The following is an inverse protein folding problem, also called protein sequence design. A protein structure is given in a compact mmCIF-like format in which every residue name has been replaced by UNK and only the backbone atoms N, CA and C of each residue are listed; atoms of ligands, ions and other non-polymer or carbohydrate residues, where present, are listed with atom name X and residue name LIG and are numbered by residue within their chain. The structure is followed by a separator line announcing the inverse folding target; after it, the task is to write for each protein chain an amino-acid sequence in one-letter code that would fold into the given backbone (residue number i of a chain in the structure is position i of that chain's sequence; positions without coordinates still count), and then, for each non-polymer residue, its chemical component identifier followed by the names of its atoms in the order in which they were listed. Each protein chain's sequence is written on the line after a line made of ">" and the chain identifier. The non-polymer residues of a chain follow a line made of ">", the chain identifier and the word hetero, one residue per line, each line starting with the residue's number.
data_IF_417859633159
#
_entry.id   IF_417859633159
#
_cell.length_a   1.000
_cell.length_b   1.000
_cell.length_c   1.000
_cell.angle_alpha   90.00
_cell.angle_beta   90.00
_cell.angle_gamma   90.00
#
_symmetry.space_group_name_H-M   'P 1'
#
loop_
_entity.id
_entity.type
_entity.pdbx_description
1 polymer ?
#
# COMPACT_ATOMS: atom_id res chain seq x y z
N UNK A 1 -42.21 -32.61 22.18
CA UNK A 1 -43.26 -32.12 22.93
C UNK A 1 -42.98 -30.44 23.70
N UNK A 2 -43.58 -29.53 23.12
CA UNK A 2 -43.46 -28.17 24.07
C UNK A 2 -42.27 -27.24 23.69
N UNK A 3 -42.20 -26.52 22.53
CA UNK A 3 -43.15 -24.66 22.54
C UNK A 3 -42.13 -23.78 23.87
N UNK A 4 -41.96 -22.72 22.43
CA UNK A 4 -42.33 -21.26 22.62
C UNK A 4 -41.83 -20.48 23.92
N UNK A 5 -41.55 -19.61 23.81
CA UNK A 5 -41.74 -17.82 23.69
C UNK A 5 -40.56 -17.14 23.35
N UNK A 6 -41.21 -16.42 22.11
CA UNK A 6 -40.65 -14.93 21.67
C UNK A 6 -40.85 -13.97 22.97
N UNK A 7 -39.96 -13.00 22.85
CA UNK A 7 -40.50 -11.55 23.24
C UNK A 7 -39.82 -10.20 22.87
N UNK A 8 -40.72 -9.26 21.71
CA UNK A 8 -40.69 -8.38 21.49
C UNK A 8 -40.74 -7.06 22.44
N UNK A 9 -39.93 -6.30 22.75
CA UNK A 9 -40.20 -5.07 22.61
C UNK A 9 -39.42 -4.05 22.13
N UNK A 10 -40.66 -3.31 21.86
CA UNK A 10 -40.61 -1.82 20.74
C UNK A 10 -40.83 -0.77 21.37
N UNK A 11 -40.49 0.48 21.33
CA UNK A 11 -40.81 1.67 21.81
C UNK A 11 -39.50 2.65 22.03
N UNK A 12 -39.35 3.65 22.55
CA UNK A 12 -40.42 5.03 21.68
C UNK A 12 -39.48 6.56 21.48
N UNK A 13 -39.74 6.86 20.41
CA UNK A 13 -39.54 8.23 20.14
C UNK A 13 -39.98 9.18 21.74
N UNK A 14 -39.30 10.43 21.80
CA UNK A 14 -39.78 11.52 22.21
C UNK A 14 -38.67 12.56 21.53
N UNK A 15 -39.66 13.59 20.95
CA UNK A 15 -39.12 14.38 20.07
C UNK A 15 -39.70 15.31 21.16
N UNK A 16 -38.75 16.67 21.01
CA UNK A 16 -39.05 18.41 21.59
C UNK A 16 -38.77 18.81 21.37
N UNK A 17 -39.28 19.94 20.19
CA UNK A 17 -38.64 20.95 20.08
C UNK A 17 -39.60 22.02 20.85
N UNK A 18 -38.87 23.12 21.23
CA UNK A 18 -38.45 24.42 21.44
C UNK A 18 -38.36 25.81 21.33
N UNK A 19 -38.90 26.77 20.89
CA UNK A 19 -38.16 27.87 19.83
C UNK A 19 -38.15 28.95 21.59
N UNK A 20 -36.88 29.86 21.18
CA UNK A 20 -36.95 31.35 21.84
C UNK A 20 -36.24 32.23 20.92
N UNK A 21 -36.89 32.97 20.48
CA UNK A 21 -36.53 34.30 19.77
C UNK A 21 -35.42 35.64 20.94
N UNK A 22 -34.77 36.46 20.38
CA UNK A 22 -34.18 37.01 21.43
C UNK A 22 -33.60 38.37 20.36
N UNK A 23 -33.67 38.66 19.71
CA UNK A 23 -32.95 40.12 18.71
C UNK A 23 -32.69 41.20 19.99
N UNK A 24 -31.14 41.34 19.83
CA UNK A 24 -30.97 43.21 19.73
C UNK A 24 -30.01 43.85 19.32
N UNK A 25 -29.98 44.28 18.41
CA UNK A 25 -29.32 45.67 17.66
C UNK A 25 -28.24 46.38 18.09
N UNK A 26 -26.89 46.34 17.13
CA UNK A 26 -26.47 47.61 16.68
C UNK A 26 -25.24 48.42 17.86
N UNK A 27 -23.69 48.49 17.62
CA UNK A 27 -23.45 49.91 17.36
C UNK A 27 -22.44 49.76 16.36
N UNK A 28 -22.09 50.57 15.26
CA UNK A 28 -21.55 50.70 14.67
C UNK A 28 -19.81 51.92 15.27
N UNK A 29 -19.07 51.49 14.85
CA UNK A 29 -18.00 52.75 15.11
C UNK A 29 -16.90 52.35 13.71
N UNK A 30 -16.53 53.65 13.28
CA UNK A 30 -15.66 53.90 12.31
C UNK A 30 -14.04 53.81 11.89
N UNK A 31 -13.63 53.85 10.73
CA UNK A 31 -12.23 53.64 10.78
C UNK A 31 -11.87 55.29 10.80
N UNK A 32 -10.32 55.24 11.02
CA UNK A 32 -9.34 56.39 10.12
C UNK A 32 -8.81 55.73 9.52
N UNK A 33 -8.95 56.22 7.66
CA UNK A 33 -7.90 56.01 6.57
C UNK A 33 -6.83 57.01 7.19
N UNK A 34 -5.33 56.17 6.22
CA UNK A 34 -4.33 56.88 5.89
C UNK A 34 -3.45 56.25 5.31
N UNK A 35 -2.50 55.45 4.17
CA UNK A 35 -2.42 56.45 3.31
C UNK A 35 -1.30 55.27 2.14
N UNK A 36 -1.58 55.18 0.89
CA UNK A 36 -0.55 54.69 -0.25
C UNK A 36 0.50 54.47 -0.22
N UNK A 37 1.27 53.75 -0.96
CA UNK A 37 2.20 53.37 -1.67
C UNK A 37 2.85 51.77 -1.97
N UNK A 38 2.48 52.13 -3.43
CA UNK A 38 3.53 51.48 -4.54
C UNK A 38 2.92 49.69 -4.83
N UNK A 39 1.89 50.33 -6.29
CA UNK A 39 1.55 48.99 -7.04
C UNK A 39 3.57 48.13 -6.96
N UNK A 40 3.75 47.13 -7.07
CA UNK A 40 4.71 45.93 -7.98
C UNK A 40 3.86 44.74 -8.14
N UNK A 41 4.26 45.18 -9.80
CA UNK A 41 3.44 44.60 -10.44
C UNK A 41 3.94 43.02 -10.40
N UNK A 42 3.50 42.25 -10.23
CA UNK A 42 3.84 40.91 -9.95
C UNK A 42 3.84 40.25 -11.84
N UNK A 43 4.56 39.57 -11.81
CA UNK A 43 4.39 38.86 -13.58
C UNK A 43 2.96 38.07 -13.53
N UNK A 44 2.47 38.16 -14.21
CA UNK A 44 1.21 37.50 -15.16
C UNK A 44 1.71 35.88 -15.06
N UNK A 45 0.87 35.13 -14.45
CA UNK A 45 0.93 33.88 -14.93
C UNK A 45 0.95 33.44 -15.80
N UNK A 46 2.14 32.58 -16.18
CA UNK A 46 1.70 31.69 -17.46
C UNK A 46 0.98 30.83 -17.93
N UNK A 47 -0.09 30.51 -18.24
CA UNK A 47 -1.34 29.94 -18.90
C UNK A 47 -0.20 28.90 -18.86
N UNK A 48 -0.59 27.32 -18.58
CA UNK A 48 0.19 26.51 -18.62
C UNK A 48 -0.48 25.53 -20.25
N UNK A 49 0.69 25.99 -21.18
CA UNK A 49 0.22 25.11 -22.58
C UNK A 49 -0.26 24.16 -22.26
N UNK A 50 -1.83 23.52 -22.79
CA UNK A 50 -2.40 22.10 -22.95
C UNK A 50 -1.01 21.21 -22.86
N UNK A 51 -1.32 19.93 -22.41
CA UNK A 51 -0.21 18.72 -22.42
C UNK A 51 -0.68 18.50 -24.01
N UNK A 52 0.23 18.59 -24.42
CA UNK A 52 0.49 17.55 -25.97
C UNK A 52 0.57 16.47 -25.49
N UNK A 53 -0.90 15.91 -26.25
CA UNK A 53 -1.19 14.56 -26.10
C UNK A 53 -0.24 13.71 -26.61
N UNK A 54 0.40 13.25 -26.03
CA UNK A 54 1.42 12.31 -26.41
C UNK A 54 0.83 11.13 -27.58
N UNK A 55 1.32 10.67 -28.36
CA UNK A 55 0.92 10.10 -29.50
C UNK A 55 0.75 8.52 -29.34
N UNK A 56 0.04 7.71 -28.74
CA UNK A 56 -0.25 6.63 -28.70
C UNK A 56 0.72 5.70 -30.07
N UNK A 57 1.56 5.26 -29.34
CA UNK A 57 2.12 4.26 -30.55
C UNK A 57 1.82 3.56 -31.82
N UNK A 58 0.40 3.81 -31.72
CA UNK A 58 -0.17 3.70 -32.85
C UNK A 58 -1.48 4.33 -33.58
N UNK A 59 -2.26 4.46 -34.72
CA UNK A 59 -2.98 5.03 -34.77
C UNK A 59 -4.57 4.81 -34.18
N UNK A 60 -5.01 5.79 -33.11
CA UNK A 60 -5.80 4.88 -32.74
C UNK A 60 -7.31 5.06 -33.19
N UNK A 61 -8.03 3.91 -32.99
CA UNK A 61 -9.43 3.32 -33.55
C UNK A 61 -10.18 3.72 -33.90
N UNK A 62 -10.99 4.25 -35.32
CA UNK A 62 -12.10 4.55 -35.24
C UNK A 62 -13.43 4.40 -34.54
N UNK A 63 -13.68 5.21 -33.36
CA UNK A 63 -15.34 4.80 -32.68
C UNK A 63 -15.05 3.91 -31.92
N UNK A 64 -13.73 4.31 -31.49
CA UNK A 64 -13.10 3.84 -30.05
C UNK A 64 -13.87 3.73 -28.76
N UNK A 65 -14.52 2.78 -28.20
CA UNK A 65 -15.06 2.50 -26.97
C UNK A 65 -14.90 1.58 -26.36
N UNK A 66 -14.27 2.31 -24.68
CA UNK A 66 -13.40 1.25 -23.82
C UNK A 66 -14.48 0.77 -22.57
N UNK A 67 -14.54 -0.30 -22.17
CA UNK A 67 -15.43 -0.62 -21.09
C UNK A 67 -13.91 -1.06 -19.86
N UNK A 68 -13.51 -0.53 -19.05
CA UNK A 68 -12.80 -0.19 -17.85
C UNK A 68 -13.24 -0.74 -16.37
N UNK A 69 -12.95 -1.63 -15.94
CA UNK A 69 -12.60 -2.31 -14.72
C UNK A 69 -12.00 -2.03 -13.63
N UNK A 70 -12.14 -1.34 -13.01
CA UNK A 70 -11.17 -0.88 -11.93
C UNK A 70 -10.69 -1.80 -10.27
N UNK A 71 -10.23 -1.90 -9.89
CA UNK A 71 -10.02 -2.69 -8.41
C UNK A 71 -10.41 -2.13 -7.62
N UNK A 72 -10.44 -0.47 -7.39
CA UNK A 72 -10.99 0.51 -6.73
C UNK A 72 -12.83 0.69 -6.76
N UNK A 73 -12.95 1.09 -5.02
CA UNK A 73 -14.53 1.89 -5.45
C UNK A 73 -14.77 3.19 -5.90
N UNK A 74 -15.75 3.04 -6.64
CA UNK A 74 -15.65 4.81 -6.96
C UNK A 74 -15.25 6.08 -6.15
N UNK A 75 -15.55 5.50 -4.91
CA UNK A 75 -15.79 6.25 -3.25
C UNK A 75 -14.83 6.78 -2.90
N UNK A 76 -13.45 5.53 -3.74
CA UNK A 76 -12.40 5.68 -2.66
C UNK A 76 -11.74 6.56 -3.10
N UNK A 77 -10.70 7.25 -2.83
CA UNK A 77 -9.56 8.06 -3.08
C UNK A 77 -9.16 8.10 -4.54
N UNK A 78 -8.55 6.73 -4.73
CA UNK A 78 -8.24 6.28 -6.17
C UNK A 78 -9.20 6.39 -6.95
N UNK A 79 -10.30 5.45 -6.39
CA UNK A 79 -11.56 6.17 -7.61
C UNK A 79 -11.85 6.87 -8.09
N UNK A 80 -11.86 7.83 -7.49
CA UNK A 80 -12.23 9.40 -7.76
C UNK A 80 -11.10 9.84 -8.50
N UNK A 81 -9.91 9.93 -8.35
CA UNK A 81 -8.63 10.21 -9.00
C UNK A 81 -8.88 9.66 -10.67
N UNK A 82 -9.19 8.07 -10.44
CA UNK A 82 -9.14 7.39 -12.04
C UNK A 82 -10.59 8.45 -12.68
N UNK A 83 -11.93 8.22 -11.92
CA UNK A 83 -12.94 8.72 -12.33
C UNK A 83 -12.55 10.30 -13.28
N UNK A 84 -12.08 11.48 -12.40
CA UNK A 84 -11.45 12.79 -12.74
C UNK A 84 -11.07 12.52 -14.18
N UNK A 85 -9.88 11.61 -14.16
CA UNK A 85 -8.55 11.29 -15.14
C UNK A 85 -9.13 10.74 -16.12
N UNK A 86 -10.17 9.88 -16.54
CA UNK A 86 -11.20 9.35 -17.16
C UNK A 86 -11.94 10.35 -18.13
N UNK A 87 -12.54 11.31 -17.15
CA UNK A 87 -13.41 12.25 -18.00
C UNK A 87 -12.90 13.29 -18.59
N UNK A 88 -11.20 13.58 -17.94
CA UNK A 88 -10.62 14.77 -18.78
C UNK A 88 -10.18 13.49 -19.91
N UNK A 89 -9.62 12.40 -19.85
CA UNK A 89 -9.62 11.82 -21.06
C UNK A 89 -10.23 11.97 -21.97
N UNK A 90 -12.14 11.00 -21.45
CA UNK A 90 -12.80 11.64 -23.19
C UNK A 90 -13.04 12.88 -23.73
N UNK A 91 -13.19 13.61 -22.76
CA UNK A 91 -12.84 15.16 -23.01
C UNK A 91 -11.50 15.72 -24.38
N UNK A 92 -10.97 15.17 -23.81
CA UNK A 92 -9.30 15.58 -24.34
C UNK A 92 -9.69 14.64 -25.98
N UNK A 93 -10.05 13.44 -26.00
CA UNK A 93 -9.80 12.69 -26.99
C UNK A 93 -10.68 12.25 -27.74
N UNK A 94 -12.18 12.48 -27.09
CA UNK A 94 -13.28 11.72 -27.54
C UNK A 94 -13.47 10.46 -27.60
N UNK A 95 -12.57 9.42 -27.04
CA UNK A 95 -12.98 8.03 -26.79
C UNK A 95 -13.83 7.56 -25.60
N UNK A 96 -15.04 7.62 -25.98
CA UNK A 96 -15.45 6.67 -25.05
C UNK A 96 -15.40 5.80 -23.79
N UNK A 97 -15.36 6.04 -22.56
CA UNK A 97 -14.79 5.05 -21.82
C UNK A 97 -16.25 4.93 -20.85
N UNK A 98 -16.69 3.44 -20.62
CA UNK A 98 -17.41 3.07 -19.63
C UNK A 98 -16.70 2.70 -18.60
N UNK A 99 -16.74 3.18 -17.34
CA UNK A 99 -16.21 2.42 -15.82
C UNK A 99 -16.89 1.15 -15.10
N UNK A 100 -16.85 0.40 -15.04
CA UNK A 100 -17.32 -0.76 -14.37
C UNK A 100 -16.85 -1.07 -12.96
N UNK A 101 -17.47 0.02 -12.15
CA UNK A 101 -17.04 0.00 -10.36
C UNK A 101 -17.79 -1.50 -9.86
N UNK A 102 -17.02 -2.97 -9.70
CA UNK A 102 -17.35 -4.15 -8.98
C UNK A 102 -17.41 -3.54 -7.85
N UNK A 103 -16.43 -2.39 -7.35
CA UNK A 103 -16.49 -2.53 -6.14
C UNK A 103 -14.80 -2.57 -5.81
N UNK A 104 -14.62 -1.82 -3.84
CA UNK A 104 -13.41 -2.63 -3.72
C UNK A 104 -12.81 -3.96 -4.03
N UNK A 105 -11.98 -4.10 -5.09
CA UNK A 105 -11.34 -5.03 -4.91
C UNK A 105 -12.05 -6.74 -5.00
N UNK A 106 -13.50 -5.71 -5.59
CA UNK A 106 -14.08 -7.03 -6.06
C UNK A 106 -14.05 -7.94 -7.11
N UNK A 107 -13.21 -6.64 -8.44
CA UNK A 107 -12.72 -7.62 -9.81
C UNK A 107 -12.41 -8.67 -8.99
N UNK A 108 -11.23 -9.66 -8.24
CA UNK A 108 -10.69 -10.47 -7.42
C UNK A 108 -11.67 -11.84 -7.55
N UNK A 109 -13.02 -11.24 -8.08
CA UNK A 109 -14.49 -12.48 -7.72
C UNK A 109 -15.01 -12.58 -9.18
N UNK A 110 -14.93 -11.22 -9.71
CA UNK A 110 -15.90 -11.21 -10.77
C UNK A 110 -15.21 -10.99 -12.25
N UNK A 111 -13.94 -10.54 -12.25
CA UNK A 111 -13.55 -10.42 -13.37
C UNK A 111 -12.85 -11.44 -14.07
N UNK A 112 -12.54 -12.45 -13.66
CA UNK A 112 -12.33 -14.02 -14.36
C UNK A 112 -13.46 -14.59 -15.18
N UNK A 113 -14.62 -14.49 -14.43
CA UNK A 113 -15.18 -14.82 -15.07
C UNK A 113 -15.82 -14.44 -15.98
N UNK A 114 -16.24 -12.71 -16.13
CA UNK A 114 -16.42 -12.18 -17.30
C UNK A 114 -15.36 -12.20 -18.00
N UNK A 115 -14.39 -12.36 -18.21
CA UNK A 115 -13.53 -12.85 -19.14
C UNK A 115 -13.43 -14.20 -19.87
N UNK A 116 -13.60 -14.99 -19.21
CA UNK A 116 -14.01 -16.13 -19.40
C UNK A 116 -15.12 -16.63 -20.53
N UNK A 117 -16.37 -15.31 -19.80
CA UNK A 117 -17.63 -15.33 -20.84
C UNK A 117 -17.40 -14.56 -22.20
N UNK A 118 -16.15 -13.90 -22.08
CA UNK A 118 -16.67 -13.31 -23.70
C UNK A 118 -17.07 -11.71 -23.48
N UNK A 119 -17.31 -11.55 -21.95
CA UNK A 119 -17.88 -10.25 -21.66
C UNK A 119 -16.99 -8.85 -22.38
N UNK A 120 -17.78 -8.21 -22.82
CA UNK A 120 -16.85 -6.55 -23.16
C UNK A 120 -16.11 -5.85 -22.02
N UNK A 121 -14.46 -6.32 -21.98
CA UNK A 121 -13.75 -5.65 -21.32
C UNK A 121 -12.24 -4.91 -21.94
N UNK A 122 -11.62 -4.16 -22.01
CA UNK A 122 -10.85 -3.82 -22.58
C UNK A 122 -9.59 -3.07 -21.80
N UNK A 123 -10.02 -2.76 -20.78
CA UNK A 123 -8.29 -2.22 -19.62
C UNK A 123 -9.30 -3.05 -17.93
N UNK A 124 -8.27 -3.05 -17.62
CA UNK A 124 -8.26 -3.56 -16.30
C UNK A 124 -7.37 -3.27 -15.27
N UNK A 125 -7.28 -3.51 -13.84
CA UNK A 125 -6.20 -3.08 -13.19
C UNK A 125 -5.93 -3.88 -11.60
N UNK A 126 -5.30 -4.54 -11.05
CA UNK A 126 -5.01 -4.67 -9.48
C UNK A 126 -3.51 -4.89 -9.47
N UNK A 127 -3.27 -5.73 -8.63
CA UNK A 127 -1.92 -5.89 -8.19
C UNK A 127 -0.81 -6.78 -9.30
N UNK A 128 0.21 -6.51 -9.37
CA UNK A 128 1.12 -6.96 -10.48
C UNK A 128 1.14 -8.40 -10.47
N UNK A 129 0.77 -9.06 -9.50
CA UNK A 129 1.47 -10.76 -8.96
C UNK A 129 0.18 -11.19 -9.74
N UNK A 130 -1.02 -10.86 -9.15
CA UNK A 130 -2.58 -11.30 -9.59
C UNK A 130 -2.89 -10.96 -11.16
N UNK A 131 -2.56 -9.78 -11.98
CA UNK A 131 -2.13 -9.34 -13.29
C UNK A 131 -1.95 -10.09 -13.87
N UNK A 132 -0.19 -10.60 -13.98
CA UNK A 132 0.60 -11.32 -14.78
C UNK A 132 0.42 -12.42 -14.65
N UNK A 133 -0.14 -12.97 -12.97
CA UNK A 133 -0.20 -14.39 -12.54
C UNK A 133 -1.20 -15.24 -13.09
N UNK A 134 -1.93 -14.38 -12.54
CA UNK A 134 -4.30 -15.34 -12.54
C UNK A 134 -4.53 -14.97 -13.69
N UNK A 135 -4.37 -13.68 -14.15
CA UNK A 135 -5.11 -13.24 -15.41
C UNK A 135 -4.04 -13.34 -16.02
N UNK A 136 -2.87 -13.89 -16.66
CA UNK A 136 -1.66 -13.35 -17.89
C UNK A 136 -2.49 -14.15 -19.40
N UNK A 137 -3.06 -15.04 -18.98
CA UNK A 137 -4.05 -15.83 -20.14
C UNK A 137 -4.53 -14.48 -20.86
N UNK A 138 -5.14 -13.56 -20.18
CA UNK A 138 -6.35 -12.79 -20.87
C UNK A 138 -5.34 -11.64 -21.26
N UNK A 139 -3.93 -11.48 -21.22
CA UNK A 139 -3.19 -10.09 -21.28
C UNK A 139 -2.79 -10.07 -22.43
N UNK A 140 -2.96 -8.89 -23.10
CA UNK A 140 -2.30 -8.07 -24.46
C UNK A 140 -0.74 -8.04 -24.13
N UNK A 141 0.31 -8.26 -25.31
CA UNK A 141 1.44 -8.49 -25.03
C UNK A 141 1.71 -6.32 -25.78
N UNK A 142 2.17 -5.56 -24.79
CA UNK A 142 2.25 -4.32 -25.03
C UNK A 142 3.44 -3.76 -25.17
N UNK A 143 4.81 -4.46 -25.06
CA UNK A 143 6.04 -4.20 -25.41
C UNK A 143 6.63 -3.46 -26.19
N UNK A 144 5.93 -3.61 -27.74
CA UNK A 144 6.17 -2.91 -28.96
C UNK A 144 5.00 -1.47 -28.63
N UNK A 145 4.48 -1.44 -28.03
CA UNK A 145 3.46 0.14 -28.21
C UNK A 145 4.24 0.78 -26.91
N UNK A 146 4.56 0.36 -25.57
CA UNK A 146 5.16 0.95 -24.82
C UNK A 146 6.65 1.18 -24.94
N UNK A 147 7.32 0.62 -26.03
CA UNK A 147 8.85 0.95 -26.25
C UNK A 147 8.82 1.91 -27.17
N UNK A 148 7.94 2.31 -27.79
CA UNK A 148 7.18 3.56 -29.05
C UNK A 148 6.54 4.47 -28.24
N UNK A 149 6.50 4.76 -26.88
CA UNK A 149 5.73 5.73 -26.54
C UNK A 149 6.18 6.46 -25.39
N UNK A 150 5.92 7.64 -24.78
CA UNK A 150 6.75 8.08 -24.05
C UNK A 150 6.83 7.92 -22.54
N UNK A 151 6.07 6.93 -21.92
CA UNK A 151 6.66 6.43 -21.01
C UNK A 151 8.17 5.52 -21.09
N UNK A 152 8.32 5.00 -22.09
CA UNK A 152 9.66 4.04 -22.00
C UNK A 152 11.11 5.20 -21.54
N UNK A 153 11.44 5.14 -20.69
CA UNK A 153 12.79 5.70 -20.21
C UNK A 153 11.89 7.14 -18.76
N UNK A 154 10.96 7.18 -19.24
CA UNK A 154 10.37 8.40 -17.89
C UNK A 154 9.27 7.28 -16.82
N UNK A 155 9.57 6.29 -16.58
CA UNK A 155 8.43 5.36 -15.43
C UNK A 155 10.18 4.89 -14.40
N UNK A 156 9.78 4.52 -13.60
CA UNK A 156 10.49 3.52 -13.07
C UNK A 156 11.08 2.40 -13.23
N UNK A 157 12.23 2.24 -13.90
CA UNK A 157 12.78 1.38 -14.44
C UNK A 157 12.87 -0.48 -14.10
N UNK A 158 12.93 -0.10 -12.75
CA UNK A 158 12.56 -1.34 -11.12
C UNK A 158 11.38 -2.26 -11.66
N UNK A 159 10.75 -1.28 -11.64
CA UNK A 159 9.10 -2.03 -11.74
C UNK A 159 8.59 -2.10 -13.04
N UNK A 160 9.08 -1.65 -14.34
CA UNK A 160 8.97 -2.18 -15.61
C UNK A 160 9.75 -3.36 -15.52
N UNK A 161 10.80 -3.57 -15.09
CA UNK A 161 11.61 -4.63 -15.24
C UNK A 161 10.51 -6.10 -14.37
N UNK A 162 9.96 -6.03 -13.44
CA UNK A 162 9.42 -6.51 -13.07
C UNK A 162 8.33 -7.01 -13.61
N UNK A 163 7.40 -6.14 -14.14
CA UNK A 163 6.19 -6.45 -14.77
C UNK A 163 6.51 -7.33 -16.13
N UNK A 164 7.57 -7.11 -16.75
CA UNK A 164 8.67 -7.75 -18.06
C UNK A 164 8.50 -9.17 -17.51
N UNK A 165 9.46 -9.41 -16.17
CA UNK A 165 9.47 -10.61 -15.65
C UNK A 165 8.09 -11.97 -15.18
N UNK A 166 7.53 -10.66 -14.99
CA UNK A 166 6.06 -11.64 -14.27
C UNK A 166 5.24 -11.90 -15.90
N UNK A 167 5.39 -10.82 -16.54
CA UNK A 167 4.70 -11.33 -17.90
C UNK A 167 5.39 -12.13 -18.81
N UNK A 168 6.46 -13.16 -18.49
CA UNK A 168 6.97 -14.24 -18.78
C UNK A 168 8.36 -13.82 -19.96
N UNK A 169 8.93 -12.61 -20.13
CA UNK A 169 9.82 -11.75 -20.11
C UNK A 169 9.69 -10.51 -21.20
N UNK A 170 8.24 -10.60 -21.48
CA UNK A 170 7.73 -9.36 -22.41
C UNK A 170 6.71 -8.33 -21.08
N UNK A 171 6.50 -7.17 -21.71
CA UNK A 171 5.58 -6.03 -21.09
C UNK A 171 3.88 -6.58 -21.38
N UNK A 172 3.42 -7.05 -20.41
CA UNK A 172 2.05 -7.18 -20.67
C UNK A 172 1.21 -6.31 -19.65
N UNK A 173 1.54 -5.75 -18.64
CA UNK A 173 1.10 -4.42 -17.95
C UNK A 173 1.91 -3.10 -17.50
N UNK A 174 1.34 -2.23 -17.57
CA UNK A 174 1.88 -1.46 -17.03
C UNK A 174 1.78 -0.64 -15.60
N UNK A 175 2.56 -0.59 -14.73
CA UNK A 175 2.76 -0.53 -13.35
C UNK A 175 2.11 1.07 -13.13
N UNK A 176 1.61 0.97 -11.88
CA UNK A 176 1.21 2.65 -11.47
C UNK A 176 0.95 2.41 -9.96
N UNK A 177 1.21 3.08 -9.03
CA UNK A 177 1.36 3.65 -7.74
C UNK A 177 1.75 2.22 -6.82
N UNK A 178 3.40 2.30 -7.50
CA UNK A 178 4.47 1.37 -6.65
C UNK A 178 3.98 1.33 -5.08
N UNK A 179 4.91 0.46 -3.95
CA UNK A 179 4.27 0.39 -2.97
C UNK A 179 5.36 -0.20 -2.37
N UNK A 180 5.85 -0.24 -1.38
CA UNK A 180 7.06 -1.01 -0.88
C UNK A 180 6.32 -1.05 0.68
N UNK A 181 6.85 -2.37 1.32
CA UNK A 181 6.69 -2.88 2.70
C UNK A 181 8.28 -2.98 3.17
N UNK A 182 7.73 -1.66 4.44
CA UNK A 182 9.60 -1.44 5.17
C UNK A 182 9.12 -1.33 6.59
N UNK A 183 10.45 -0.82 7.14
CA UNK A 183 9.78 -0.44 8.75
C UNK A 183 9.98 0.68 8.58
N UNK A 184 8.81 1.58 8.62
CA UNK A 184 8.13 2.86 8.96
C UNK A 184 8.47 3.83 10.94
N UNK A 185 8.41 3.98 11.20
CA UNK A 185 8.92 5.04 12.71
C UNK A 185 8.38 6.75 12.59
N UNK A 186 8.10 6.69 13.61
CA UNK A 186 8.32 8.25 14.30
C UNK A 186 9.30 9.18 14.32
N UNK A 187 9.80 9.61 13.65
CA UNK A 187 10.72 10.94 13.81
C UNK A 187 11.27 11.23 15.36
N UNK A 188 10.04 12.12 15.84
CA UNK A 188 9.62 12.52 16.91
C UNK A 188 9.79 11.46 18.38
N UNK A 189 9.63 10.56 17.89
CA UNK A 189 9.80 9.15 19.10
C UNK A 189 10.78 8.88 19.15
N UNK A 190 11.85 9.01 18.19
CA UNK A 190 13.50 8.38 18.03
C UNK A 190 14.46 9.59 18.68
N UNK A 191 13.66 10.65 18.18
CA UNK A 191 14.34 12.74 18.92
C UNK A 191 14.20 12.35 20.32
N UNK A 192 13.30 11.76 20.98
CA UNK A 192 12.83 11.96 22.14
C UNK A 192 13.56 10.48 22.86
N UNK A 193 13.92 9.77 22.16
CA UNK A 193 14.26 8.17 23.00
C UNK A 193 16.00 8.65 22.38
N UNK A 194 16.40 10.24 21.93
CA UNK A 194 17.86 10.27 21.50
C UNK A 194 18.66 9.68 20.94
N UNK A 195 17.93 8.74 20.01
CA UNK A 195 18.21 8.10 18.67
C UNK A 195 18.44 9.28 17.64
N UNK A 196 19.67 9.28 16.85
CA UNK A 196 20.17 10.19 15.65
C UNK A 196 19.81 9.56 14.57
N UNK A 197 20.25 8.46 14.70
CA UNK A 197 20.41 7.66 12.87
C UNK A 197 19.27 6.60 12.94
N UNK A 198 19.13 5.73 12.12
CA UNK A 198 18.05 4.78 11.83
C UNK A 198 19.18 3.22 11.93
N UNK A 199 19.11 2.34 12.23
CA UNK A 199 19.83 1.24 12.93
C UNK A 199 20.29 0.60 11.88
N UNK A 200 21.13 0.34 11.60
CA UNK A 200 21.97 -0.30 10.33
C UNK A 200 22.66 -1.93 10.68
N UNK A 201 22.52 -2.52 12.06
CA UNK A 201 22.76 -4.04 12.37
C UNK A 201 21.55 -3.86 13.52
N UNK A 202 21.35 -5.43 13.58
CA UNK A 202 20.47 -5.72 14.80
C UNK A 202 20.62 -5.18 16.03
N UNK A 203 22.43 -5.31 16.26
CA UNK A 203 22.63 -4.65 17.49
C UNK A 203 21.73 -3.62 18.00
N UNK A 204 22.06 -2.52 17.05
CA UNK A 204 21.43 -0.88 16.88
C UNK A 204 20.21 -0.99 17.19
N UNK A 205 19.64 -2.05 16.16
CA UNK A 205 18.00 -2.17 16.46
C UNK A 205 17.01 -2.57 17.09
N UNK A 206 18.24 -3.28 18.42
CA UNK A 206 17.62 -3.71 19.57
C UNK A 206 18.14 -2.48 20.54
N UNK A 207 19.12 -1.59 20.67
CA UNK A 207 19.57 -0.80 21.27
C UNK A 207 18.68 0.78 21.12
N UNK A 208 18.20 0.73 19.78
CA UNK A 208 17.10 1.77 19.69
C UNK A 208 15.87 1.55 20.54
N UNK A 209 15.27 -0.16 20.52
CA UNK A 209 14.17 -0.75 21.27
C UNK A 209 14.46 -0.16 22.48
N UNK A 210 15.93 -0.34 23.43
CA UNK A 210 15.74 -0.20 24.71
C UNK A 210 15.89 1.28 24.75
N UNK A 211 16.08 1.62 24.57
CA UNK A 211 16.06 3.82 24.00
C UNK A 211 14.68 4.32 24.09
N UNK A 212 14.01 3.86 23.08
CA UNK A 212 12.44 3.88 22.76
C UNK A 212 11.73 3.86 24.34
N UNK A 213 11.90 2.58 24.96
CA UNK A 213 11.33 1.96 25.94
C UNK A 213 11.92 2.98 27.29
N UNK A 214 13.09 3.40 27.25
CA UNK A 214 13.62 4.33 28.11
C UNK A 214 12.89 5.37 28.47
N UNK A 215 12.64 6.03 26.87
CA UNK A 215 11.76 7.46 26.99
C UNK A 215 10.38 6.68 26.97
N UNK A 216 9.61 5.90 27.26
CA UNK A 216 8.58 5.73 27.85
C UNK A 216 7.51 5.59 26.61
N UNK A 217 8.27 4.82 25.28
CA UNK A 217 7.60 4.87 24.30
C UNK A 217 7.53 3.19 23.70
N UNK A 218 6.19 2.79 23.35
CA UNK A 218 6.56 1.46 22.84
C UNK A 218 7.13 1.46 21.33
N UNK A 219 8.00 0.53 21.25
CA UNK A 219 9.09 0.34 20.61
C UNK A 219 8.40 -0.28 18.98
N UNK A 220 7.51 -1.26 18.98
CA UNK A 220 6.63 -1.66 17.76
C UNK A 220 5.34 -2.16 18.49
N UNK A 221 4.77 -2.25 17.00
CA UNK A 221 3.84 -3.43 16.89
C UNK A 221 3.02 -4.17 15.72
N UNK A 222 2.24 -4.62 15.67
CA UNK A 222 1.93 -5.71 14.38
C UNK A 222 0.11 -5.63 14.66
N UNK A 223 -0.36 -5.65 13.86
CA UNK A 223 -1.82 -6.03 13.96
C UNK A 223 -1.62 -7.51 13.13
N UNK A 224 -3.03 -8.22 13.01
CA UNK A 224 -3.06 -9.54 12.59
C UNK A 224 -3.27 -9.44 10.82
N UNK A 225 -3.55 -8.99 10.57
CA UNK A 225 -3.48 -8.78 9.12
C UNK A 225 -1.48 -8.60 8.76
N UNK A 226 -0.72 -8.32 9.59
CA UNK A 226 0.56 -8.19 8.73
C UNK A 226 1.67 -9.45 10.00
N UNK A 227 0.93 -10.14 10.89
CA UNK A 227 1.97 -11.12 11.93
C UNK A 227 2.66 -12.22 10.32
N UNK A 228 1.64 -12.49 9.58
CA UNK A 228 2.97 -13.57 8.46
C UNK A 228 3.91 -12.27 7.64
N UNK A 229 3.25 -11.05 7.73
CA UNK A 229 4.72 -10.16 6.99
C UNK A 229 5.71 -9.54 7.87
N UNK A 230 5.74 -9.91 9.53
CA UNK A 230 6.56 -9.59 10.01
C UNK A 230 7.44 -10.68 10.72
N UNK A 231 6.91 -12.12 10.84
CA UNK A 231 7.75 -13.34 10.70
C UNK A 231 7.87 -13.52 8.95
N UNK A 232 7.87 -13.48 7.89
CA UNK A 232 8.58 -13.53 6.84
C UNK A 232 9.69 -12.87 6.73
N UNK A 233 9.42 -11.36 7.09
CA UNK A 233 10.66 -10.43 7.03
C UNK A 233 11.80 -10.99 7.91
N UNK A 234 11.34 -11.41 9.44
CA UNK A 234 12.20 -11.68 10.68
C UNK A 234 13.21 -13.37 10.13
N UNK A 235 12.06 -14.31 9.84
CA UNK A 235 13.06 -14.80 8.80
C UNK A 235 14.08 -15.17 7.81
N UNK A 236 13.04 -14.18 6.91
CA UNK A 236 14.61 -13.41 5.75
C UNK A 236 15.76 -13.01 6.41
N UNK A 237 15.23 -12.34 7.41
CA UNK A 237 16.83 -11.30 8.07
C UNK A 237 17.63 -12.56 9.03
N UNK A 238 17.22 -13.55 9.40
CA UNK A 238 17.54 -14.75 10.07
C UNK A 238 18.24 -15.60 9.11
N UNK A 239 17.56 -15.68 7.67
CA UNK A 239 18.03 -17.33 7.25
C UNK A 239 18.10 -16.95 5.33
N UNK A 240 17.69 -15.83 4.91
CA UNK A 240 17.13 -15.48 3.91
C UNK A 240 16.28 -15.93 3.11
N UNK A 241 15.92 -15.10 2.25
CA UNK A 241 14.79 -15.31 1.29
C UNK A 241 14.87 -16.53 0.41
N UNK A 242 15.21 -17.42 -0.07
CA UNK A 242 15.36 -18.63 -0.65
C UNK A 242 15.07 -19.71 0.56
N UNK A 243 15.96 -19.53 1.91
CA UNK A 243 15.37 -20.32 3.10
C UNK A 243 13.68 -20.55 3.37
N UNK A 244 13.57 -19.05 3.55
CA UNK A 244 12.16 -18.14 3.96
C UNK A 244 11.11 -18.68 2.97
N UNK A 245 11.12 -18.90 2.03
CA UNK A 245 10.51 -19.15 0.42
C UNK A 245 10.25 -20.42 0.78
N UNK A 246 11.03 -21.46 0.70
CA UNK A 246 10.94 -22.44 0.94
C UNK A 246 9.94 -23.46 2.30
N UNK A 247 10.05 -22.94 3.36
CA UNK A 247 9.44 -22.68 4.34
C UNK A 247 7.88 -22.16 4.19
N UNK A 248 7.99 -20.95 3.60
CA UNK A 248 6.77 -21.11 2.80
C UNK A 248 5.73 -21.93 1.95
N UNK A 249 7.14 -22.32 1.20
CA UNK A 249 6.64 -23.57 0.22
C UNK A 249 6.19 -24.80 1.07
N UNK A 250 6.59 -25.08 2.57
CA UNK A 250 6.36 -26.36 3.26
C UNK A 250 7.38 -27.38 3.12
N UNK A 251 8.66 -26.50 2.99
CA UNK A 251 9.79 -27.38 3.98
C UNK A 251 10.44 -26.26 5.35
N UNK A 252 9.18 -27.04 6.11
CA UNK A 252 9.52 -26.14 7.33
C UNK A 252 10.73 -26.82 8.12
N UNK A 253 11.87 -26.05 7.90
CA UNK A 253 12.96 -26.69 8.48
C UNK A 253 12.88 -25.63 9.77
N UNK A 254 12.77 -26.79 10.70
CA UNK A 254 12.64 -26.32 12.29
C UNK A 254 13.68 -25.75 12.33
N UNK A 255 15.21 -25.43 12.08
CA UNK A 255 16.14 -24.59 12.63
C UNK A 255 15.77 -23.00 12.13
N UNK A 256 15.43 -22.75 11.00
CA UNK A 256 15.06 -21.71 10.70
C UNK A 256 14.04 -20.36 11.55
N UNK A 257 13.04 -21.80 11.63
CA UNK A 257 11.70 -21.30 12.27
C UNK A 257 12.23 -21.12 13.53
N UNK A 258 12.91 -22.16 14.24
CA UNK A 258 13.15 -21.78 15.66
C UNK A 258 13.86 -20.50 16.28
N UNK A 259 14.87 -20.31 15.15
CA UNK A 259 15.44 -19.18 15.52
C UNK A 259 14.83 -18.48 15.10
N UNK A 260 14.13 -17.72 14.15
CA UNK A 260 13.21 -16.85 14.15
C UNK A 260 12.07 -16.77 15.39
N UNK A 261 11.41 -17.59 15.52
CA UNK A 261 10.72 -17.68 16.84
C UNK A 261 11.52 -17.14 18.13
N UNK A 262 12.82 -17.74 17.91
CA UNK A 262 14.05 -17.11 19.24
C UNK A 262 13.97 -15.42 19.50
N UNK A 263 14.18 -15.15 18.27
CA UNK A 263 14.11 -13.42 17.87
C UNK A 263 12.91 -12.65 18.76
N UNK A 264 11.58 -13.50 17.91
CA UNK A 264 10.39 -13.05 18.52
C UNK A 264 9.82 -13.12 19.85
N UNK A 265 10.39 -14.20 20.74
CA UNK A 265 10.73 -14.49 22.24
C UNK A 265 11.21 -13.38 22.47
N UNK A 266 12.74 -12.94 21.96
CA UNK A 266 13.34 -11.79 22.95
C UNK A 266 13.14 -10.50 22.49
N UNK A 267 12.42 -9.99 21.18
CA UNK A 267 11.31 -8.97 21.26
C UNK A 267 9.89 -8.72 21.97
N UNK A 268 8.95 -9.58 21.96
CA UNK A 268 8.29 -9.83 23.33
C UNK A 268 8.94 -10.01 25.01
N UNK A 269 9.34 -10.46 24.96
CA UNK A 269 9.94 -10.84 26.67
C UNK A 269 10.58 -9.53 26.77
N UNK A 270 11.52 -9.08 25.93
CA UNK A 270 12.03 -7.49 26.51
C UNK A 270 10.94 -6.30 26.24
N UNK A 271 10.06 -6.40 25.77
CA UNK A 271 9.06 -5.73 25.76
C UNK A 271 8.89 -4.52 24.49
N UNK A 272 9.85 -5.43 23.59
CA UNK A 272 10.03 -4.19 22.37
C UNK A 272 8.74 -4.28 21.53
N UNK A 273 7.61 -5.76 21.26
CA UNK A 273 6.89 -5.74 21.25
C UNK A 273 5.49 -5.33 21.53
N UNK A 274 4.64 -4.34 21.48
CA UNK A 274 3.59 -3.75 22.48
C UNK A 274 2.41 -5.33 22.73
N UNK A 275 2.57 -5.80 23.86
CA UNK A 275 1.68 -6.80 24.30
C UNK A 275 0.13 -6.83 23.66
N UNK A 276 -0.38 -5.54 23.66
CA UNK A 276 -1.76 -5.66 23.38
C UNK A 276 -1.65 -6.18 21.53
N UNK A 277 -0.80 -5.91 20.97
CA UNK A 277 -0.33 -6.60 19.77
C UNK A 277 -0.54 -7.79 19.35
N UNK A 278 -1.31 -8.98 20.54
CA UNK A 278 -1.31 -10.12 20.21
C UNK A 278 -3.53 -10.40 20.03
N UNK A 279 -3.34 -9.23 20.60
CA UNK A 279 -5.30 -9.30 19.88
C UNK A 279 -5.54 -8.37 19.24
N UNK A 280 -4.55 -7.29 18.50
CA UNK A 280 -4.82 -6.31 17.65
C UNK A 280 -5.22 -6.63 16.60
N UNK A 281 -6.58 -6.71 15.86
CA UNK A 281 -7.16 -6.35 14.51
C UNK A 281 -6.85 -5.45 13.70
N UNK A 282 -6.77 -5.81 12.39
CA UNK A 282 -6.34 -4.10 11.58
C UNK A 282 -7.72 -3.84 11.55
N UNK A 283 -7.65 -1.97 11.85
CA UNK A 283 -5.98 -0.95 11.98
C UNK A 283 -5.70 -0.67 12.98
N UNK A 284 -5.78 -1.49 14.24
CA UNK A 284 -5.56 -1.12 15.35
C UNK A 284 -3.76 -0.40 15.38
N UNK A 285 -2.86 -0.96 14.90
CA UNK A 285 -1.74 -1.56 15.06
C UNK A 285 -1.05 0.30 14.52
N UNK A 286 -2.25 0.54 13.43
CA UNK A 286 -2.28 1.67 12.78
C UNK A 286 -2.33 2.57 13.29
N UNK A 287 -3.71 3.16 14.50
CA UNK A 287 -3.81 3.96 15.38
C UNK A 287 -2.94 4.40 16.35
N UNK A 288 -1.79 3.36 16.77
CA UNK A 288 -0.93 3.27 17.73
C UNK A 288 0.54 4.29 17.26
N UNK A 289 0.60 3.97 15.90
CA UNK A 289 2.03 4.36 15.74
C UNK A 289 1.39 6.03 15.58
N UNK A 290 0.20 6.33 15.36
CA UNK A 290 -0.28 7.50 14.48
C UNK A 290 -0.85 8.51 16.25
N UNK A 291 -1.30 7.66 16.89
CA UNK A 291 -0.99 8.60 18.26
C UNK A 291 0.32 8.83 19.43
N UNK A 292 1.46 8.46 18.73
CA UNK A 292 2.51 8.03 19.26
C UNK A 292 2.77 7.21 20.64
N UNK A 293 2.07 6.45 20.93
CA UNK A 293 2.13 5.42 21.84
C UNK A 293 3.19 4.07 21.47
N UNK A 294 3.12 4.05 20.17
CA UNK A 294 4.01 2.96 19.55
C UNK A 294 4.97 3.76 18.71
N UNK A 295 6.18 3.42 18.37
CA UNK A 295 7.25 4.34 17.84
C UNK A 295 7.27 3.70 16.14
N UNK A 296 7.38 2.53 15.93
CA UNK A 296 8.03 1.53 14.71
C UNK A 296 6.68 0.62 14.45
N UNK A 297 6.36 0.74 13.11
CA UNK A 297 5.40 -0.59 12.48
C UNK A 297 5.90 -0.79 11.25
N UNK A 298 6.16 -2.40 11.42
CA UNK A 298 6.51 -2.81 9.74
C UNK A 298 5.39 -2.79 8.85
N UNK A 299 4.92 -1.87 7.91
CA UNK A 299 3.49 -2.02 7.25
C UNK A 299 4.29 -1.25 5.33
N UNK A 300 3.12 -1.25 4.75
CA UNK A 300 3.40 -0.44 3.57
C UNK A 300 3.30 1.02 3.14
N UNK A 301 3.74 1.66 2.42
CA UNK A 301 3.57 3.09 1.92
C UNK A 301 2.28 3.39 1.95
N UNK A 302 1.33 3.03 2.30
CA UNK A 302 0.17 3.53 2.34
C UNK A 302 -0.44 3.63 3.87
N UNK A 303 0.71 3.33 4.69
CA UNK A 303 0.62 3.73 6.29
C UNK A 303 0.60 5.53 6.26
N UNK A 304 1.21 6.30 5.82
CA UNK A 304 0.68 7.68 6.39
C UNK A 304 -0.60 8.30 6.11
N UNK A 305 -0.99 7.65 4.69
CA UNK A 305 -2.30 7.67 4.35
C UNK A 305 -3.46 7.69 4.74
N UNK A 306 -3.30 6.49 5.11
CA UNK A 306 -4.69 5.36 6.00
C UNK A 306 -4.51 6.71 7.21
N UNK A 307 -3.91 6.65 8.27
CA UNK A 307 -3.61 7.39 9.50
C UNK A 307 -3.82 8.99 9.05
N UNK A 308 -3.87 9.59 8.37
CA UNK A 308 -3.45 11.18 8.02
C UNK A 308 -4.56 11.78 8.89
N UNK A 309 -5.81 11.20 8.78
CA UNK A 309 -6.41 12.04 10.19
C UNK A 309 -6.65 11.52 11.50
N UNK A 310 -5.42 10.90 11.90
CA UNK A 310 -5.11 10.63 13.13
C UNK A 310 -4.31 11.13 13.45
N UNK A 311 -2.87 11.46 12.20
CA UNK A 311 -1.68 11.80 13.23
C UNK A 311 -1.81 13.50 12.81
N UNK A 312 -1.36 14.03 13.80
CA UNK A 312 -1.02 15.27 14.24
C UNK A 312 -0.27 16.28 12.55
N UNK A 313 -0.74 17.46 12.37
CA UNK A 313 -0.03 18.05 10.33
C UNK A 313 1.10 17.58 10.84
N UNK A 314 2.00 18.16 11.48
CA UNK A 314 3.52 18.13 11.04
C UNK A 314 4.17 16.71 12.31
N UNK A 315 3.67 15.30 12.21
CA UNK A 315 3.45 14.34 12.46
C UNK A 315 5.09 13.86 11.01
N UNK A 316 5.85 13.32 11.55
CA UNK A 316 7.37 13.46 10.66
C UNK A 316 7.67 11.93 10.69
N UNK A 317 7.11 11.51 9.70
CA UNK A 317 7.27 10.06 9.21
C UNK A 317 8.70 9.90 9.17
N UNK A 318 9.69 8.66 9.68
CA UNK A 318 10.63 8.04 8.70
C UNK A 318 10.10 6.44 8.67
N UNK A 319 11.15 6.05 7.72
CA UNK A 319 11.39 4.49 7.19
C UNK A 319 12.90 3.93 6.78
N UNK A 320 12.84 2.42 7.24
CA UNK A 320 14.11 1.86 7.03
C UNK A 320 13.95 0.38 7.03
N UNK A 321 15.12 0.23 6.31
CA UNK A 321 14.44 -1.23 6.00
C UNK A 321 15.48 -2.47 6.99
N UNK A 322 14.58 -3.32 7.92
CA UNK A 322 15.38 -3.98 8.55
C UNK A 322 16.51 -4.67 8.43
N UNK A 323 17.65 -4.62 9.29
CA UNK A 323 19.20 -4.94 9.31
C UNK A 323 18.87 -6.57 9.09
N UNK A 324 20.41 -7.14 8.25
CA UNK A 324 20.57 -8.45 9.02
C UNK A 324 20.65 -8.75 10.42
N UNK A 325 20.14 -9.86 11.00
CA UNK A 325 19.98 -10.85 11.97
C UNK A 325 20.98 -11.54 12.31
N UNK A 326 20.77 -12.47 11.45
CA UNK A 326 21.91 -13.64 11.74
C UNK A 326 22.72 -13.80 10.28
N UNK A 327 24.42 -14.52 10.31
CA UNK A 327 24.98 -14.94 9.29
C UNK A 327 24.15 -15.74 8.49
N UNK A 328 23.80 -15.41 6.83
CA UNK A 328 23.11 -16.44 6.19
C UNK A 328 21.52 -15.45 5.92
N UNK A 329 21.21 -14.79 6.74
CA UNK A 329 19.65 -14.06 6.18
C UNK A 329 20.43 -12.90 5.51
N UNK A 330 19.52 -12.05 4.43
CA UNK A 330 19.64 -11.26 3.85
C UNK A 330 19.86 -10.04 4.34
N UNK A 331 20.30 -8.72 3.89
CA UNK A 331 20.59 -7.28 4.34
C UNK A 331 19.66 -6.44 4.08
N UNK A 332 19.61 -5.27 4.51
CA UNK A 332 19.01 -3.85 4.20
C UNK A 332 18.44 -3.78 2.62
N UNK A 333 19.28 -4.06 1.90
CA UNK A 333 19.18 -4.48 0.43
C UNK A 333 17.58 -5.06 -0.13
N UNK A 334 17.42 -6.18 0.82
CA UNK A 334 16.17 -7.22 0.42
C UNK A 334 14.61 -6.33 1.11
N UNK A 335 13.94 -5.83 0.32
CA UNK A 335 12.53 -5.78 0.83
C UNK A 335 11.42 -6.16 0.00
N UNK A 336 10.73 -6.19 -0.09
CA UNK A 336 9.51 -6.39 -0.67
C UNK A 336 8.76 -5.21 -0.94
N UNK A 337 8.73 -5.14 -2.41
CA UNK A 337 8.21 -3.93 -3.42
C UNK A 337 7.36 -4.61 -4.86
N UNK A 338 6.19 -3.70 -4.83
CA UNK A 338 5.40 -4.11 -5.85
C UNK A 338 4.42 -2.71 -6.61
N UNK A 339 3.46 -2.50 -7.25
CA UNK A 339 2.44 -1.87 -8.07
C UNK A 339 1.28 -2.23 -8.16
N UNK A 340 0.29 -1.58 -8.49
CA UNK A 340 -0.90 -1.77 -9.26
C UNK A 340 -0.55 -1.90 -10.68
N UNK A 341 -1.06 -2.55 -11.63
CA UNK A 341 -0.86 -2.83 -12.74
C UNK A 341 -2.07 -2.61 -13.67
N UNK A 342 -2.00 -1.45 -14.53
CA UNK A 342 -3.34 -1.65 -15.55
C UNK A 342 -2.75 -2.51 -16.48
N UNK A 343 -3.64 -3.58 -17.55
CA UNK A 343 -3.67 -4.42 -18.59
C UNK A 343 -4.95 -4.42 -19.32
N UNK A 344 -4.79 -4.64 -20.65
CA UNK A 344 -5.26 -4.19 -21.72
C UNK A 344 -5.62 -5.95 -21.69
N UNK A 345 -7.07 -6.21 -22.35
CA UNK A 345 -7.59 -7.64 -22.94
C UNK A 345 -7.16 -7.79 -24.09
N UNK A 346 -6.44 -9.32 -24.49
CA UNK A 346 -6.24 -9.44 -25.81
C UNK A 346 -6.74 -9.42 -26.70
N UNK A 347 -8.27 -9.71 -26.28
CA UNK A 347 -9.28 -9.76 -27.05
C UNK A 347 -10.13 -8.81 -27.69
N UNK A 348 -9.42 -7.18 -27.20
CA UNK A 348 -10.65 -5.98 -27.42
C UNK A 348 -10.23 -5.79 -28.73
N UNK A 349 -10.76 -4.79 -29.00
CA UNK A 349 -11.20 -4.68 -30.42
C UNK A 349 -10.42 -3.15 -30.61
N UNK A 350 -9.69 -2.38 -29.75
CA UNK A 350 -9.75 -0.63 -29.45
C UNK A 350 -7.84 -1.06 -28.50
N UNK A 351 -6.93 -1.38 -29.22
CA UNK A 351 -5.61 -2.10 -28.41
C UNK A 351 -4.86 -0.27 -28.26
N UNK A 352 -4.96 0.28 -28.72
CA UNK A 352 -3.95 1.79 -29.87
C UNK A 352 -5.37 2.79 -28.27
N UNK A 353 -6.74 3.00 -27.86
CA UNK A 353 -7.27 3.49 -27.61
C UNK A 353 -6.81 3.32 -26.23
N UNK A 354 -6.99 2.13 -25.42
CA UNK A 354 -6.63 0.96 -24.68
C UNK A 354 -5.41 1.42 -23.82
N UNK A 355 -4.22 1.48 -25.15
CA UNK A 355 -2.95 2.16 -24.43
C UNK A 355 -2.98 3.29 -24.04
N UNK A 356 -3.34 4.03 -24.59
CA UNK A 356 -3.50 5.41 -24.89
C UNK A 356 -4.44 6.10 -23.55
N UNK A 357 -5.16 5.49 -23.14
CA UNK A 357 -6.06 5.93 -21.59
C UNK A 357 -5.30 4.95 -20.42
N UNK A 358 -4.33 3.96 -20.71
CA UNK A 358 -3.09 3.44 -19.55
C UNK A 358 -2.25 4.72 -20.19
N UNK A 359 -1.69 5.19 -20.85
CA UNK A 359 -0.54 5.88 -20.54
C UNK A 359 -1.04 7.60 -20.33
N UNK A 360 -1.89 8.04 -20.27
CA UNK A 360 -2.56 8.84 -19.39
C UNK A 360 -3.01 8.74 -18.23
N UNK A 361 -2.85 8.08 -17.47
CA UNK A 361 -3.33 7.49 -16.48
C UNK A 361 -2.37 7.38 -15.54
N UNK A 362 -0.94 6.67 -16.33
CA UNK A 362 0.22 6.62 -15.70
C UNK A 362 1.14 7.27 -15.82
N UNK A 363 0.77 9.10 -16.50
CA UNK A 363 1.78 9.72 -16.46
C UNK A 363 1.37 11.24 -16.34
N UNK A 364 2.49 12.04 -15.65
CA UNK A 364 2.18 13.93 -15.82
C UNK A 364 1.41 13.76 -14.68
N UNK A 365 -0.01 14.53 -14.50
CA UNK A 365 -0.63 15.08 -13.87
C UNK A 365 -1.12 14.21 -13.90
N UNK A 366 -1.98 12.91 -14.02
CA UNK A 366 -2.25 12.21 -13.25
C UNK A 366 -2.08 10.95 -12.93
N UNK A 367 -0.74 10.73 -12.72
CA UNK A 367 0.09 9.89 -12.18
C UNK A 367 0.43 10.60 -10.91
N UNK A 368 0.57 11.94 -11.09
CA UNK A 368 0.92 13.06 -9.34
C UNK A 368 -0.94 12.62 -8.80
N UNK A 369 -1.79 12.69 -9.50
CA UNK A 369 -2.94 13.04 -8.71
C UNK A 369 -3.27 11.94 -8.50
N UNK A 370 -3.15 10.47 -8.88
CA UNK A 370 -3.61 9.43 -8.06
C UNK A 370 -2.24 8.86 -7.32
N UNK A 371 -0.78 9.00 -6.92
CA UNK A 371 -0.12 8.92 -6.09
C UNK A 371 -0.68 10.16 -4.98
N UNK A 372 -0.70 11.35 -4.93
CA UNK A 372 -1.61 12.13 -4.30
C UNK A 372 -2.88 11.45 -3.25
N UNK A 373 -3.39 10.90 -4.17
CA UNK A 373 -5.04 10.45 -3.80
C UNK A 373 -4.62 9.90 -2.95
N UNK A 374 -3.33 9.03 -2.88
CA UNK A 374 -3.14 7.38 -2.14
C UNK A 374 -2.22 7.60 -1.06
N UNK A 375 -1.73 8.77 -1.14
CA UNK A 375 -0.31 8.65 -0.99
C UNK A 375 0.70 7.51 -1.40
N UNK A 376 0.48 7.44 -1.94
CA UNK A 376 0.93 6.38 -2.65
C UNK A 376 2.27 6.89 -4.09
N UNK A 377 3.39 5.73 -4.09
CA UNK A 377 4.37 6.58 -5.04
C UNK A 377 4.05 6.74 -6.73
N UNK A 378 4.56 7.87 -6.88
CA UNK A 378 3.95 8.05 -8.49
C UNK A 378 4.88 7.15 -9.38
N UNK A 379 4.40 6.72 -10.77
CA UNK A 379 5.46 5.73 -11.25
C UNK A 379 6.00 6.53 -12.35
N UNK A 380 5.97 7.83 -12.55
CA UNK A 380 6.99 8.85 -13.62
C UNK A 380 7.71 9.43 -12.69
N UNK A 381 9.27 9.43 -13.09
CA UNK A 381 9.64 9.59 -12.18
C UNK A 381 10.47 11.07 -12.20
N UNK A 382 9.57 12.47 -12.79
CA UNK A 382 9.64 13.63 -13.08
C UNK A 382 8.30 13.92 -12.11
N UNK A 383 7.57 12.75 -11.30
CA UNK A 383 6.61 13.21 -10.54
C UNK A 383 7.64 13.37 -8.98
N UNK A 384 6.55 14.19 -7.90
CA UNK A 384 6.73 14.31 -6.70
C UNK A 384 6.16 13.13 -5.79
N UNK A 385 7.70 12.91 -5.04
CA UNK A 385 6.91 11.99 -3.87
C UNK A 385 6.38 12.75 -3.14
N UNK A 386 5.03 12.00 -2.22
CA UNK A 386 4.93 12.53 -0.97
C UNK A 386 5.59 12.54 -0.19
N UNK A 387 6.05 14.34 0.97
CA UNK A 387 7.51 13.96 1.54
C UNK A 387 7.08 12.99 2.98
N UNK A 388 6.39 12.45 3.41
CA UNK A 388 6.10 11.27 4.43
C UNK A 388 6.73 10.11 3.99
N UNK A 389 7.06 10.01 2.79
CA UNK A 389 7.66 8.54 1.66
C UNK A 389 8.87 9.20 1.42
N UNK A 390 9.24 10.52 1.77
CA UNK A 390 10.89 10.62 1.16
C UNK A 390 11.79 9.12 1.59
N UNK A 391 12.11 9.05 2.72
CA UNK A 391 12.95 7.72 3.58
C UNK A 391 12.49 6.62 2.66
N UNK A 392 11.50 6.49 2.57
CA UNK A 392 10.76 4.72 1.63
C UNK A 392 11.46 4.71 0.43
N UNK A 393 11.37 5.85 0.32
CA UNK A 393 12.01 6.27 -1.58
C UNK A 393 13.66 5.95 -1.63
N UNK A 394 14.27 6.23 -0.39
CA UNK A 394 15.61 6.00 -0.77
C UNK A 394 15.91 4.57 -0.31
N UNK A 395 14.59 3.50 0.32
CA UNK A 395 14.82 2.39 0.78
C UNK A 395 14.58 1.71 -0.46
N UNK A 396 13.71 2.02 -1.39
CA UNK A 396 13.31 1.71 -2.84
C UNK A 396 14.39 1.67 -3.54
N UNK A 397 14.94 2.92 -3.40
CA UNK A 397 16.10 2.83 -4.40
C UNK A 397 17.79 2.29 -4.29
N UNK A 398 17.66 2.01 -2.98
CA UNK A 398 18.73 1.48 -2.21
C UNK A 398 18.23 -0.36 -2.62
N UNK A 399 17.02 -0.61 -2.93
CA UNK A 399 16.53 -2.30 -2.68
C UNK A 399 17.18 -2.73 -4.00
N UNK A 400 18.04 -3.78 -3.92
CA UNK A 400 18.86 -4.90 -5.32
C UNK A 400 17.88 -6.21 -4.84
N UNK A 401 17.53 -6.51 -4.62
CA UNK A 401 16.64 -8.03 -3.99
C UNK A 401 15.59 -7.92 -3.20
N UNK A 402 14.23 -8.07 -4.43
CA UNK A 402 12.91 -8.06 -4.05
C UNK A 402 12.30 -9.05 -3.24
N UNK A 403 11.69 -9.08 -2.35
CA UNK A 403 11.03 -10.13 -1.61
C UNK A 403 9.44 -10.01 -2.06
N UNK A 404 9.10 -10.90 -2.70
CA UNK A 404 7.61 -11.56 -2.23
C UNK A 404 6.72 -10.85 -0.95
N UNK A 405 5.83 -10.52 -1.42
CA UNK A 405 4.60 -10.40 -0.20
C UNK A 405 4.65 -11.63 0.81
N UNK A 406 4.79 -10.93 2.33
CA UNK A 406 4.98 -11.68 3.16
C UNK A 406 5.94 -12.71 3.22
N UNK A 407 6.94 -12.53 2.07
CA UNK A 407 8.07 -13.45 1.92
C UNK A 407 7.75 -14.70 1.59
N UNK A 408 6.67 -14.55 0.75
CA UNK A 408 5.64 -16.14 0.60
C UNK A 408 4.81 -17.09 1.50
N UNK A 409 4.44 -16.05 2.90
CA UNK A 409 4.12 -16.58 4.20
C UNK A 409 2.71 -16.58 4.19
N UNK A 410 2.14 -15.62 2.98
CA UNK A 410 0.73 -15.79 2.69
C UNK A 410 -0.47 -16.95 1.81
N UNK A 411 1.10 -17.46 1.41
CA UNK A 411 0.45 -18.47 -0.36
C UNK A 411 0.14 -19.20 0.02
N UNK A 412 -0.03 -19.83 1.36
CA UNK A 412 -1.10 -20.89 1.89
C UNK A 412 -1.69 -20.62 3.11
N UNK A 413 -3.22 -20.56 3.00
CA UNK A 413 -3.41 -20.39 3.97
C UNK A 413 -3.72 -20.56 5.15
N UNK A 414 -3.28 -21.98 5.56
CA UNK A 414 -2.94 -23.05 6.89
C UNK A 414 -1.54 -22.23 7.41
N UNK A 415 -0.95 -22.30 6.25
CA UNK A 415 0.74 -21.47 7.03
C UNK A 415 0.47 -20.16 7.86
N UNK A 416 -0.43 -19.53 6.98
CA UNK A 416 -0.64 -18.01 7.74
C UNK A 416 -1.66 -18.21 8.84
N UNK A 417 -2.64 -18.56 8.89
CA UNK A 417 -3.50 -19.10 9.44
C UNK A 417 -2.81 -19.48 11.01
N UNK A 418 -1.46 -20.49 11.21
CA UNK A 418 -0.56 -21.06 12.25
C UNK A 418 0.59 -19.96 12.79
N UNK A 419 0.54 -19.00 11.49
CA UNK A 419 1.55 -18.10 11.95
C UNK A 419 0.74 -16.97 13.02
N UNK A 420 -0.35 -16.45 12.37
CA UNK A 420 -1.62 -15.36 12.81
C UNK A 420 -1.12 -15.98 14.34
N UNK A 421 -1.90 -17.26 14.59
CA UNK A 421 -2.34 -17.79 15.67
C UNK A 421 -1.05 -17.89 16.82
N UNK A 422 0.21 -18.54 16.17
CA UNK A 422 1.33 -18.84 17.08
C UNK A 422 1.99 -17.58 17.40
N UNK A 423 1.99 -16.79 16.60
CA UNK A 423 2.32 -14.85 17.30
C UNK A 423 2.04 -14.15 17.92
N UNK A 424 0.43 -14.53 17.49
CA UNK A 424 -0.34 -13.71 19.09
C UNK A 424 -0.16 -14.65 20.51
N UNK A 425 0.00 -15.95 20.01
CA UNK A 425 0.38 -16.74 21.63
C UNK A 425 1.51 -16.29 22.26
N UNK A 426 2.75 -16.29 21.14
CA UNK A 426 4.00 -15.72 21.66
C UNK A 426 3.74 -14.34 22.34
N UNK A 427 3.16 -13.47 21.58
CA UNK A 427 3.61 -12.06 22.07
C UNK A 427 2.32 -11.66 23.52
N UNK A 428 1.49 -12.82 23.58
CA UNK A 428 0.81 -12.77 24.67
C UNK A 428 1.67 -13.71 26.06
N UNK A 429 3.12 -14.29 25.80
CA UNK A 429 3.82 -15.17 26.35
C UNK A 429 3.03 -16.44 26.92
N UNK A 430 1.93 -16.25 25.93
CA UNK A 430 1.57 -18.19 26.21
C UNK A 430 2.05 -19.07 25.19
N UNK A 431 3.10 -19.15 24.44
CA UNK A 431 4.08 -20.14 24.06
C UNK A 431 5.49 -19.65 24.04
N UNK A 432 6.53 -20.22 24.04
CA UNK A 432 7.84 -20.02 24.30
C UNK A 432 8.35 -20.18 22.22
N UNK A 433 9.68 -19.70 22.07
CA UNK A 433 10.40 -20.40 20.89
C UNK A 433 9.74 -21.79 20.47
N UNK A 434 10.23 -22.23 21.27
CA UNK A 434 10.39 -24.01 21.43
C UNK A 434 9.10 -24.91 20.65
N UNK A 435 8.10 -24.06 21.60
CA UNK A 435 6.58 -24.42 21.55
C UNK A 435 6.14 -23.90 19.99
N UNK A 436 6.34 -22.50 19.79
CA UNK A 436 5.85 -22.36 18.26
C UNK A 436 6.79 -23.44 17.30
N UNK A 437 7.83 -23.37 17.30
CA UNK A 437 8.53 -23.98 16.25
C UNK A 437 7.79 -25.43 15.91
N UNK A 438 7.55 -26.18 17.25
CA UNK A 438 6.75 -27.47 17.24
C UNK A 438 5.45 -27.33 16.51
N UNK A 439 4.43 -26.31 16.68
CA UNK A 439 3.13 -26.00 16.60
C UNK A 439 3.56 -25.79 14.57
N UNK A 440 4.34 -25.16 14.25
CA UNK A 440 4.77 -24.98 13.02
C UNK A 440 4.72 -26.38 11.85
N UNK A 441 5.77 -27.32 12.54
CA UNK A 441 5.96 -28.65 12.33
C UNK A 441 4.89 -29.26 12.02
N UNK A 442 3.84 -29.02 12.53
CA UNK A 442 2.82 -29.69 12.80
C UNK A 442 1.34 -29.28 11.21
N UNK A 443 1.98 -28.11 11.05
CA UNK A 443 1.04 -27.35 9.94
C UNK A 443 1.13 -28.28 8.47
N UNK A 444 -0.35 -28.62 8.13
CA UNK A 444 -0.87 -29.42 7.06
C UNK A 444 -1.08 -28.53 5.85
N UNK A 445 0.08 -28.60 4.82
CA UNK A 445 -0.71 -27.30 3.80
C UNK A 445 -2.15 -28.11 3.58
N UNK A 446 -2.61 -26.59 2.88
CA UNK A 446 -3.91 -26.62 1.96
C UNK A 446 -3.62 -27.58 1.08
N UNK A 447 -4.43 -27.69 0.43
CA UNK A 447 -4.47 -28.37 -0.97
C UNK A 447 -5.37 -26.89 -1.83
#
# INVERSE_FOLDING_TARGET
>A
MKKILSLVLASAMVASALAGCGSTKTAETQAPTTQASAETKAPEGSEAAPAETAAAAGTIEDGAKLVYWPMWAETEPQGQAISEAVDAFVKSTGIEVEINWAGSRDTRKTLEPALSAGETVDVFDEDIERVNGTWGKYLLDIQSMYDASPLNGAQNATLIELAKQQGGGTLKSVPYQPSTFIMFYNKDAFTKAGITAVPTTWDEFLADCEALKGAGVIPMTVDDAYMACLFGFLMDRVAGSDTTEAVAAGDFSKEAVLKTAQVLEELTTKGYIDPRAAGNVYPQGQSNIADGSVAMYLNGSWLPNEVKNQTPEDFKWGAFSLPQIAEGGDGAESNQYGAQCFAINKDTKYPNAAFALIQWLTSGEWDQKLADASMGVPMDNNATWPAALADAKAVLDSTTHRLNWAVGMENDTNVNAAIKTNMAMMISGSVNAQQFADAFAKIQKGS
#
